data_IF_866008081113
#
_entry.id   IF_866008081113
#
_cell.length_a   1.000
_cell.length_b   1.000
_cell.length_c   1.000
_cell.angle_alpha   90.00
_cell.angle_beta   90.00
_cell.angle_gamma   90.00
#
_symmetry.space_group_name_H-M   'P 1'
#
loop_
_entity.id
_entity.type
_entity.pdbx_description
1 polymer ?
#
# COMPACT_ATOMS: atom_id res chain seq x y z
N UNK A 1 14.89 -1.95 18.00
CA UNK A 1 14.47 -0.47 17.27
C UNK A 1 13.68 -0.86 16.20
N UNK A 2 12.92 0.31 15.73
CA UNK A 2 11.80 -0.08 14.20
C UNK A 2 12.80 0.85 13.36
N UNK A 3 12.93 0.71 12.49
CA UNK A 3 14.00 1.30 10.97
C UNK A 3 13.26 0.83 9.75
N UNK A 4 12.79 1.92 9.01
CA UNK A 4 12.09 2.34 7.66
C UNK A 4 13.00 2.64 7.06
N UNK A 5 12.74 1.86 5.97
CA UNK A 5 13.51 1.71 4.91
C UNK A 5 13.13 2.06 2.87
N UNK A 6 13.49 3.08 2.29
CA UNK A 6 12.85 3.07 0.91
C UNK A 6 13.32 1.21 0.06
N UNK A 7 12.12 0.95 -0.37
CA UNK A 7 13.16 -0.53 -0.88
C UNK A 7 13.36 -0.58 -2.38
N UNK A 8 14.78 -1.14 -2.62
CA UNK A 8 14.74 -0.69 -3.94
C UNK A 8 14.05 -2.21 -4.90
N UNK A 9 14.96 -2.43 -6.09
CA UNK A 9 14.30 -3.88 -6.85
C UNK A 9 14.80 -5.51 -5.51
N UNK A 10 16.05 -4.82 -5.14
CA UNK A 10 16.34 -6.41 -4.11
C UNK A 10 15.24 -7.21 -3.48
N UNK A 11 14.23 -5.61 -2.92
CA UNK A 11 13.24 -6.33 -2.00
C UNK A 11 12.18 -6.26 -2.82
N UNK A 12 11.62 -6.06 -4.31
CA UNK A 12 10.66 -6.69 -4.82
C UNK A 12 10.08 -7.77 -4.80
N UNK A 13 10.85 -9.05 -4.65
CA UNK A 13 10.07 -10.22 -4.38
C UNK A 13 9.60 -10.66 -2.65
N UNK A 14 9.91 -9.61 -1.85
CA UNK A 14 9.54 -9.30 -0.72
C UNK A 14 8.24 -8.45 -0.59
N UNK A 15 8.00 -7.15 -1.36
CA UNK A 15 6.92 -6.36 -1.16
C UNK A 15 6.00 -7.45 -1.88
N UNK A 16 5.95 -8.53 -2.90
CA UNK A 16 4.88 -9.46 -3.87
C UNK A 16 4.45 -10.22 -2.78
N UNK A 17 5.88 -10.95 -2.14
CA UNK A 17 5.10 -11.95 -1.00
C UNK A 17 3.75 -11.30 0.61
N UNK A 18 4.08 -10.06 0.63
CA UNK A 18 3.33 -9.18 1.59
C UNK A 18 2.02 -8.53 0.77
N UNK A 19 2.06 -8.63 -0.32
CA UNK A 19 0.50 -8.28 -1.52
C UNK A 19 0.13 -9.41 -1.21
N UNK A 20 0.45 -10.88 -2.09
CA UNK A 20 0.02 -11.90 -1.89
C UNK A 20 -0.51 -12.15 -0.51
N UNK A 21 0.32 -12.40 0.67
CA UNK A 21 -0.14 -12.65 1.95
C UNK A 21 -1.36 -12.23 2.38
N UNK A 22 -1.65 -10.51 2.07
CA UNK A 22 -3.10 -10.22 2.39
C UNK A 22 -3.99 -10.86 1.64
N UNK A 23 -3.94 -11.01 0.55
CA UNK A 23 -5.25 -11.81 -0.16
C UNK A 23 -5.48 -12.86 0.59
N UNK A 24 -4.16 -13.75 0.79
CA UNK A 24 -4.33 -14.77 2.19
C UNK A 24 -4.80 -14.74 3.10
N UNK A 25 -4.83 -13.33 3.74
CA UNK A 25 -5.74 -13.01 5.11
C UNK A 25 -6.88 -12.75 5.01
N UNK A 26 -7.36 -12.81 3.93
CA UNK A 26 -8.99 -12.71 3.62
C UNK A 26 -9.40 -14.07 3.38
N UNK A 27 -8.72 -14.82 3.62
CA UNK A 27 -9.29 -16.10 3.05
C UNK A 27 -9.82 -16.53 1.61
N UNK A 28 -8.97 -15.70 0.74
CA UNK A 28 -9.19 -15.63 -0.73
C UNK A 28 -8.63 -17.64 -1.15
N UNK A 29 -9.94 -18.07 -1.68
CA UNK A 29 -9.42 -19.39 -2.17
C UNK A 29 -8.64 -19.27 -3.30
N UNK A 30 -7.90 -20.69 -3.28
CA UNK A 30 -6.83 -20.69 -4.00
C UNK A 30 -6.67 -20.79 -5.46
N UNK A 31 -8.12 -21.20 -5.97
CA UNK A 31 -8.68 -21.46 -7.25
C UNK A 31 -9.53 -20.31 -7.76
N UNK A 32 -9.13 -18.84 -7.01
CA UNK A 32 -9.75 -17.66 -7.28
C UNK A 32 -8.72 -16.58 -7.69
N UNK A 33 -7.09 -16.98 -7.24
CA UNK A 33 -6.63 -16.46 -8.18
C UNK A 33 -6.08 -16.27 -9.46
N UNK A 34 -5.45 -15.11 -9.94
CA UNK A 34 -5.24 -15.56 -11.60
C UNK A 34 -3.86 -16.63 -11.53
N UNK A 35 -3.79 -17.37 -12.55
CA UNK A 35 -3.11 -18.25 -12.92
C UNK A 35 -1.38 -17.27 -13.15
N UNK A 36 -1.13 -16.23 -13.18
CA UNK A 36 -0.46 -15.34 -13.50
C UNK A 36 -0.38 -13.98 -12.08
N UNK A 37 -1.06 -14.14 -10.87
CA UNK A 37 -0.85 -13.38 -10.10
C UNK A 37 0.44 -12.49 -9.56
N UNK A 38 1.58 -13.56 -9.51
CA UNK A 38 2.85 -12.89 -8.70
C UNK A 38 3.10 -12.39 -9.52
N UNK A 39 3.33 -12.80 -11.50
CA UNK A 39 3.81 -11.55 -12.44
C UNK A 39 3.01 -10.51 -12.58
N UNK A 40 1.50 -10.56 -12.37
CA UNK A 40 0.84 -9.14 -12.70
C UNK A 40 1.24 -8.38 -11.16
N UNK A 41 1.76 -8.75 -10.04
CA UNK A 41 2.29 -7.87 -9.07
C UNK A 41 3.17 -7.35 -9.74
N UNK A 42 4.17 -8.09 -10.49
CA UNK A 42 5.70 -7.56 -10.98
C UNK A 42 5.64 -6.83 -12.24
N UNK A 43 4.80 -6.60 -12.99
CA UNK A 43 4.66 -6.00 -13.73
C UNK A 43 4.31 -4.48 -13.22
N UNK A 44 3.26 -4.81 -12.52
CA UNK A 44 2.56 -3.19 -11.61
C UNK A 44 3.20 -2.20 -11.13
N UNK A 45 4.60 -2.86 -10.13
CA UNK A 45 5.85 -2.88 -9.87
C UNK A 45 6.31 -2.10 -11.09
N UNK A 46 6.95 -2.53 -11.82
CA UNK A 46 8.09 -2.27 -12.96
C UNK A 46 7.31 -0.97 -13.67
N UNK A 47 6.06 -1.17 -14.02
CA UNK A 47 5.23 -0.19 -14.73
C UNK A 47 5.31 1.32 -14.13
N UNK A 48 5.42 1.11 -12.57
CA UNK A 48 4.98 2.60 -11.58
C UNK A 48 6.71 2.98 -11.02
N UNK A 49 7.46 2.14 -11.26
CA UNK A 49 8.58 2.44 -10.79
C UNK A 49 9.76 3.76 -11.01
N UNK A 50 9.08 4.65 -12.33
CA UNK A 50 9.86 5.66 -13.05
C UNK A 50 9.09 6.57 -12.50
N UNK A 51 7.49 6.50 -11.84
CA UNK A 51 6.83 7.36 -11.39
C UNK A 51 7.25 7.74 -10.06
N UNK A 52 7.68 9.18 -9.68
CA UNK A 52 8.58 9.58 -8.72
C UNK A 52 7.14 9.34 -7.37
N UNK A 53 5.76 9.34 -7.57
CA UNK A 53 5.06 8.51 -6.28
C UNK A 53 5.15 7.31 -6.08
N UNK A 54 5.58 6.55 -6.68
CA UNK A 54 5.51 5.16 -6.71
C UNK A 54 7.30 4.93 -5.54
N UNK A 55 6.93 4.41 -4.30
CA UNK A 55 7.60 4.06 -3.50
C UNK A 55 7.29 2.62 -2.52
N UNK A 56 8.04 1.64 -2.77
CA UNK A 56 7.91 0.77 -1.82
C UNK A 56 8.74 0.97 -0.65
N UNK A 57 8.39 0.24 0.79
CA UNK A 57 9.31 0.97 2.18
C UNK A 57 8.54 -1.05 2.73
N UNK A 58 10.10 -1.06 3.57
CA UNK A 58 10.22 -1.86 4.62
C UNK A 58 10.41 -1.78 5.90
N UNK A 59 9.48 -2.63 6.48
CA UNK A 59 10.12 -2.23 8.02
C UNK A 59 11.07 -3.30 9.02
N UNK A 60 11.65 -2.79 9.64
CA UNK A 60 12.68 -3.51 10.38
C UNK A 60 12.44 -3.63 11.45
N UNK A 61 12.14 -4.56 12.35
CA UNK A 61 12.72 -4.47 14.10
C UNK A 61 13.95 -5.47 14.34
N UNK A 62 14.84 -4.92 14.91
CA UNK A 62 15.89 -5.58 15.34
C UNK A 62 16.63 -6.20 14.51
N UNK A 63 16.55 -5.93 12.78
CA UNK A 63 17.01 -6.35 12.02
C UNK A 63 15.81 -7.26 11.33
N UNK A 64 15.32 -7.38 12.01
CA UNK A 64 14.09 -8.55 10.96
C UNK A 64 12.95 -8.22 10.20
N UNK A 65 12.53 -8.38 9.51
CA UNK A 65 11.41 -8.26 8.76
C UNK A 65 10.14 -7.89 9.87
N UNK A 66 9.70 -6.96 9.36
CA UNK A 66 8.51 -6.70 10.80
C UNK A 66 7.33 -6.60 9.17
N UNK A 67 7.27 -5.84 8.19
CA UNK A 67 6.33 -5.42 7.13
C UNK A 67 6.50 -4.67 6.07
N UNK A 68 5.66 -4.44 5.34
CA UNK A 68 5.72 -3.43 4.11
C UNK A 68 4.69 -2.71 4.01
N UNK A 69 4.95 -1.42 3.03
CA UNK A 69 3.88 -1.18 2.14
C UNK A 69 4.15 -0.19 1.01
N UNK A 70 3.54 0.01 -0.18
CA UNK A 70 3.53 0.37 -1.26
C UNK A 70 2.71 1.20 -1.43
N UNK A 71 3.05 2.70 -1.92
CA UNK A 71 2.10 3.44 -2.45
C UNK A 71 2.38 4.12 -3.79
N UNK A 72 1.65 4.78 -4.67
CA UNK A 72 1.86 4.85 -6.35
C UNK A 72 0.73 6.16 -6.16
N UNK A 73 1.03 6.62 -7.77
CA UNK A 73 -0.40 7.93 -7.84
C UNK A 73 -1.47 7.44 -8.06
N UNK A 74 -2.56 7.82 -7.70
CA UNK A 74 -4.36 7.01 -8.18
C UNK A 74 -4.72 7.30 -9.80
N UNK A 75 -4.39 6.24 -10.26
CA UNK A 75 -4.68 6.43 -11.69
C UNK A 75 -6.63 6.45 -11.59
N UNK A 76 -7.09 7.43 -12.17
CA UNK A 76 -9.01 7.35 -11.73
C UNK A 76 -9.56 6.84 -13.29
N UNK A 77 -10.40 6.19 -13.13
CA UNK A 77 -10.89 5.19 -14.34
C UNK A 77 -11.64 6.44 -14.76
N UNK A 78 -11.90 7.66 -14.78
CA UNK A 78 -12.46 8.62 -15.46
C UNK A 78 -11.74 9.46 -15.49
N UNK A 79 -11.48 11.02 -16.86
CA UNK A 79 -10.79 11.75 -16.68
C UNK A 79 -10.95 12.55 -15.40
N UNK A 80 -9.24 13.05 -15.46
CA UNK A 80 -9.38 14.17 -13.96
C UNK A 80 -9.12 15.31 -14.79
N UNK A 81 -10.02 16.43 -14.49
CA UNK A 81 -9.98 17.61 -15.00
C UNK A 81 -9.60 18.65 -13.97
N UNK A 82 -9.37 18.20 -12.60
CA UNK A 82 -8.68 19.51 -11.41
C UNK A 82 -7.35 19.29 -11.53
N UNK A 83 -6.84 20.70 -11.57
CA UNK A 83 -5.70 20.87 -11.49
C UNK A 83 -4.82 19.97 -10.81
N UNK A 84 -3.93 19.38 -10.81
CA UNK A 84 -2.48 18.75 -9.92
C UNK A 84 -2.28 19.58 -8.65
N UNK A 85 -2.40 21.02 -8.15
CA UNK A 85 -2.34 21.30 -6.95
C UNK A 85 -3.39 21.49 -6.09
N UNK A 86 -4.57 21.35 -7.11
CA UNK A 86 -6.02 21.17 -6.49
C UNK A 86 -6.26 19.51 -5.77
N UNK A 87 -6.22 18.97 -6.94
CA UNK A 87 -6.09 17.15 -6.92
C UNK A 87 -5.13 16.44 -7.39
N UNK A 88 -4.35 15.68 -6.58
CA UNK A 88 -3.48 14.67 -7.10
C UNK A 88 -3.49 14.05 -5.79
N UNK A 89 -4.14 12.70 -6.54
CA UNK A 89 -4.32 11.87 -5.34
C UNK A 89 -3.29 10.67 -5.33
N UNK A 90 -2.64 10.27 -4.39
CA UNK A 90 -1.86 9.01 -3.97
C UNK A 90 -2.57 8.05 -3.37
N UNK A 91 -2.34 6.63 -3.72
CA UNK A 91 -2.90 5.73 -3.41
C UNK A 91 -1.63 5.08 -2.44
N UNK A 92 -2.79 4.59 -1.21
CA UNK A 92 -1.31 3.23 -0.41
C UNK A 92 -2.03 2.31 -0.17
N UNK A 93 -1.20 1.21 -0.72
CA UNK A 93 -1.60 -0.51 -0.80
C UNK A 93 -0.67 -1.21 -0.35
N UNK A 94 -1.03 -2.55 -0.38
CA UNK A 94 -0.32 -3.70 0.29
C UNK A 94 0.48 -3.65 1.55
N UNK A 95 -0.46 -2.61 2.40
CA UNK A 95 0.30 -2.33 3.77
C UNK A 95 0.57 -3.58 5.02
N UNK A 96 1.24 -4.78 4.92
CA UNK A 96 1.18 -5.88 5.81
C UNK A 96 2.47 -5.64 6.79
N UNK A 97 1.79 -6.20 7.77
CA UNK A 97 2.76 -6.25 9.15
C UNK A 97 2.68 -8.24 9.61
N UNK A 98 4.04 -8.32 9.75
CA UNK A 98 3.73 -9.87 10.07
C UNK A 98 3.81 -9.97 11.03
N UNK A 99 3.08 -10.83 11.41
CA UNK A 99 2.42 -11.53 12.48
C UNK A 99 2.76 -11.45 13.99
N UNK A 100 4.09 -11.95 13.97
CA UNK A 100 5.16 -11.77 15.27
C UNK A 100 4.99 -10.28 15.72
N UNK A 101 4.91 -9.55 14.67
CA UNK A 101 5.12 -7.97 14.74
C UNK A 101 4.17 -7.02 14.92
N UNK A 102 2.51 -7.55 14.84
CA UNK A 102 1.38 -7.29 14.67
C UNK A 102 1.46 -6.61 16.55
N UNK A 103 0.66 -5.75 16.51
CA UNK A 103 0.28 -4.64 17.70
C UNK A 103 1.77 -3.66 18.02
N UNK A 104 2.72 -3.50 17.61
CA UNK A 104 4.08 -3.03 17.97
C UNK A 104 4.33 -1.51 16.94
N UNK A 105 3.06 -1.38 16.59
CA UNK A 105 2.82 0.06 15.70
C UNK A 105 3.34 0.27 14.40
N UNK A 106 3.90 -1.22 13.67
CA UNK A 106 4.43 -1.36 12.75
C UNK A 106 3.38 -0.82 11.15
N UNK A 107 2.35 -1.02 10.99
CA UNK A 107 1.63 -0.69 9.87
C UNK A 107 1.21 0.94 9.89
N UNK A 108 1.33 1.16 11.09
CA UNK A 108 1.08 2.89 11.98
C UNK A 108 2.22 3.61 10.97
N UNK A 109 3.41 2.93 11.47
CA UNK A 109 4.66 3.89 10.41
C UNK A 109 5.02 3.58 9.37
N UNK A 110 4.51 2.61 8.86
CA UNK A 110 4.85 2.17 7.17
C UNK A 110 3.55 3.41 6.51
N UNK A 111 2.35 3.37 6.86
CA UNK A 111 1.62 3.95 6.56
C UNK A 111 1.72 5.30 6.78
N UNK A 112 2.43 6.26 7.83
CA UNK A 112 2.61 7.38 7.89
C UNK A 112 3.99 7.76 6.92
N UNK A 113 5.13 6.59 6.57
CA UNK A 113 5.83 7.02 6.02
C UNK A 113 5.40 7.52 4.49
N UNK A 114 4.72 6.48 3.94
CA UNK A 114 3.93 6.48 2.90
C UNK A 114 3.05 7.92 2.47
N UNK A 115 2.58 8.42 3.27
CA UNK A 115 1.55 9.71 3.60
C UNK A 115 2.70 10.69 2.69
N UNK A 116 3.90 10.71 4.05
CA UNK A 116 5.01 11.91 3.51
C UNK A 116 5.76 11.32 2.39
N UNK A 117 6.07 10.67 2.13
CA UNK A 117 6.49 10.16 0.24
C UNK A 117 5.43 10.81 -0.71
N UNK A 118 4.29 10.11 -0.39
CA UNK A 118 3.26 11.03 -1.61
C UNK A 118 3.03 12.68 -0.99
N UNK A 119 2.89 13.23 -0.16
CA UNK A 119 2.90 14.49 0.07
C UNK A 119 4.36 15.31 -0.39
N UNK A 120 5.57 14.78 -0.01
CA UNK A 120 6.47 15.13 -0.44
C UNK A 120 7.06 15.11 -2.55
N UNK A 121 5.79 14.34 -2.69
CA UNK A 121 5.99 14.02 -4.62
C UNK A 121 5.08 14.69 -4.72
N UNK A 122 3.85 15.91 -3.68
CA UNK A 122 2.84 16.96 -4.58
C UNK A 122 1.62 16.27 -4.36
N UNK A 123 0.93 15.03 -3.82
CA UNK A 123 -0.14 14.38 -3.63
C UNK A 123 -0.38 15.51 -2.66
N UNK A 124 -2.01 15.46 -3.12
CA UNK A 124 -2.79 16.31 -2.40
C UNK A 124 -3.50 16.15 -1.26
N UNK A 125 -4.25 14.48 -1.84
CA UNK A 125 -4.93 13.65 -1.10
C UNK A 125 -4.19 12.28 -1.14
N UNK A 126 -4.62 11.24 -0.34
CA UNK A 126 -3.99 10.10 -0.10
C UNK A 126 -5.68 9.13 0.02
N UNK A 127 -5.66 8.20 -0.56
CA UNK A 127 -6.53 7.16 -0.97
C UNK A 127 -5.99 5.76 -0.60
N UNK A 128 -6.91 4.81 0.33
CA UNK A 128 -6.73 3.30 0.39
C UNK A 128 -7.73 2.76 0.57
N UNK A 129 -8.03 1.13 0.30
CA UNK A 129 -8.98 0.63 1.12
C UNK A 129 -8.32 -0.13 2.25
N UNK A 130 -9.41 -0.24 3.26
CA UNK A 130 -8.97 -0.35 4.48
C UNK A 130 -10.04 -2.05 4.88
N UNK A 131 -8.96 -2.67 5.37
CA UNK A 131 -9.68 -4.12 5.92
C UNK A 131 -10.38 -3.50 6.82
N UNK A 132 -11.60 -4.60 7.39
CA UNK A 132 -12.39 -4.10 8.83
C UNK A 132 -11.21 -4.43 10.28
N UNK A 133 -10.21 -5.23 10.06
CA UNK A 133 -9.11 -4.90 10.90
C UNK A 133 -8.17 -3.69 10.80
N UNK A 134 -8.34 -2.91 10.15
CA UNK A 134 -6.89 -1.80 10.03
C UNK A 134 -8.04 -0.70 10.27
N UNK A 135 -9.34 -0.78 10.30
CA UNK A 135 -9.82 0.75 9.51
C UNK A 135 -9.42 1.64 11.22
N UNK A 136 -9.60 0.78 12.19
CA UNK A 136 -9.15 1.65 13.34
C UNK A 136 -7.98 2.69 13.58
N UNK A 137 -7.16 1.77 12.65
CA UNK A 137 -5.60 2.70 12.69
C UNK A 137 -5.62 3.84 11.70
N UNK A 138 -6.20 3.60 10.60
CA UNK A 138 -6.51 4.69 9.36
C UNK A 138 -7.30 5.77 10.13
N UNK A 139 -8.64 5.36 10.39
CA UNK A 139 -9.07 6.68 11.29
C UNK A 139 -7.99 7.39 12.29
N UNK A 140 -7.36 6.76 13.10
CA UNK A 140 -6.64 7.37 14.32
C UNK A 140 -5.11 8.22 13.41
N UNK A 141 -5.17 8.04 12.29
CA UNK A 141 -4.21 8.40 11.29
C UNK A 141 -4.81 9.77 10.37
N UNK A 142 -6.30 10.29 10.38
CA UNK A 142 -7.14 11.07 10.48
C UNK A 142 -7.85 10.58 9.26
N UNK A 143 -7.60 9.68 8.33
CA UNK A 143 -8.60 9.05 7.45
C UNK A 143 -10.19 9.09 7.33
N UNK A 144 -10.78 9.24 6.71
CA UNK A 144 -12.19 9.39 6.43
C UNK A 144 -12.83 8.46 5.47
N UNK A 145 -13.94 7.57 6.02
CA UNK A 145 -14.24 7.19 4.46
C UNK A 145 -15.44 7.62 3.49
N UNK A 146 -14.36 7.48 2.37
CA UNK A 146 -14.81 7.79 1.23
C UNK A 146 -15.70 6.98 0.74
N UNK A 147 -17.08 7.36 -0.16
CA UNK A 147 -17.89 6.59 -0.83
C UNK A 147 -17.79 5.64 -2.13
N UNK A 148 -17.50 4.48 -2.00
CA UNK A 148 -17.44 3.13 -2.77
C UNK A 148 -18.68 2.92 -3.08
N UNK A 149 -19.59 2.28 -3.81
CA UNK A 149 -20.32 1.44 -3.69
C UNK A 149 -20.27 0.19 -4.42
N UNK A 150 -20.63 -0.61 -4.05
CA UNK A 150 -20.41 -2.06 -4.86
C UNK A 150 -22.01 -3.38 -4.98
N UNK A 151 -21.95 -3.47 -6.14
CA UNK A 151 -23.23 -4.49 -6.72
C UNK A 151 -22.56 -5.58 -7.39
N UNK A 152 -22.16 -6.98 -7.00
CA UNK A 152 -22.22 -8.17 -7.39
C UNK A 152 -23.24 -8.63 -8.41
N UNK A 153 -22.35 -8.84 -9.47
CA UNK A 153 -22.92 -9.27 -11.18
C UNK A 153 -23.66 -10.80 -11.08
#
# INVERSE_FOLDING_TARGET
>A
MLDIKTAGPAEDPLLIEHYLAIWDSYGTPEEHYASDARETVVRFIEENRGNRTHAGFVARIDGQIAGSAICCLLRSPFPDVLKPDVRRRGYIWSVYTVRSHRGKGVGKALTTRAIDHLRDNGCTHVVLHASEAGTPMYEKLGFTRAGEMRLAL
#
